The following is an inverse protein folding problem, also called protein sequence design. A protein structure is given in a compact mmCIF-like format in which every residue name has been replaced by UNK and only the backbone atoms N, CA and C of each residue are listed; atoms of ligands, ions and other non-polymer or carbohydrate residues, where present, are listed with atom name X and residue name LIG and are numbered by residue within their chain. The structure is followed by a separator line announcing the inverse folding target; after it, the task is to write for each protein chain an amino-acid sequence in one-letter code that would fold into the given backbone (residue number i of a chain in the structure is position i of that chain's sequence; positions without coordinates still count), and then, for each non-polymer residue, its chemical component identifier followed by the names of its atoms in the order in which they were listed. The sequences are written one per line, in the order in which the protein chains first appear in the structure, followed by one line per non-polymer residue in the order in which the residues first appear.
data_IF_053206294898
#
_entry.id   IF_053206294898
#
_cell.length_a   1.000
_cell.length_b   1.000
_cell.length_c   1.000
_cell.angle_alpha   90.00
_cell.angle_beta   90.00
_cell.angle_gamma   90.00
#
_symmetry.space_group_name_H-M   'P 1'
#
loop_
_entity.id
_entity.type
_entity.pdbx_description
1 polymer ?
#
# COMPACT_ATOMS: atom_id res chain seq x y z
N UNK A 1 15.71 4.84 -4.44
CA UNK A 1 15.46 6.29 -4.70
C UNK A 1 14.40 6.26 -3.73
N UNK A 2 13.29 6.49 -3.44
CA UNK A 2 12.05 6.67 -2.19
C UNK A 2 12.24 7.51 -1.01
N UNK A 3 13.24 6.69 -0.13
CA UNK A 3 13.59 7.36 0.68
C UNK A 3 13.79 9.31 0.94
N UNK A 4 14.65 9.38 -0.29
CA UNK A 4 15.01 10.75 -0.18
C UNK A 4 13.59 11.59 -0.79
N UNK A 5 12.66 11.11 -1.32
CA UNK A 5 11.55 12.00 -1.94
C UNK A 5 10.80 12.10 -0.74
N UNK A 6 10.89 10.77 0.29
CA UNK A 6 9.70 11.38 1.38
C UNK A 6 10.21 11.88 2.42
N UNK A 7 11.54 12.10 2.28
CA UNK A 7 12.03 12.87 3.61
C UNK A 7 12.13 14.48 2.86
N UNK A 8 12.45 14.75 1.45
CA UNK A 8 11.99 16.39 0.69
C UNK A 8 10.79 16.67 1.07
N UNK A 9 9.53 15.50 0.82
CA UNK A 9 8.21 15.90 0.71
C UNK A 9 8.00 16.36 2.18
N UNK A 10 8.56 15.85 3.00
CA UNK A 10 8.01 15.77 5.16
C UNK A 10 8.67 17.39 4.78
N UNK A 11 9.51 17.36 5.10
CA UNK A 11 10.10 19.20 5.05
C UNK A 11 9.24 20.16 3.75
N UNK A 12 8.58 19.70 2.93
CA UNK A 12 8.28 20.79 1.88
C UNK A 12 6.45 21.08 2.88
N UNK A 13 5.84 19.89 3.39
CA UNK A 13 5.03 19.66 3.63
C UNK A 13 4.89 20.65 5.01
N UNK A 14 5.62 20.47 6.31
CA UNK A 14 6.18 21.41 7.16
C UNK A 14 5.97 22.76 6.65
N UNK A 15 6.82 23.03 6.28
CA UNK A 15 7.04 24.71 5.83
C UNK A 15 5.89 24.89 4.88
N UNK A 16 4.83 24.01 4.44
CA UNK A 16 3.42 24.43 3.79
C UNK A 16 2.26 24.66 5.00
N UNK A 17 2.48 24.06 5.60
CA UNK A 17 1.60 23.54 7.26
C UNK A 17 2.28 25.18 7.68
N UNK A 18 3.15 25.27 8.11
CA UNK A 18 3.98 26.91 8.83
C UNK A 18 3.56 27.90 8.02
N UNK A 19 3.71 27.71 6.99
CA UNK A 19 3.02 29.03 6.31
C UNK A 19 1.50 29.75 6.55
N UNK A 20 0.76 28.41 6.37
CA UNK A 20 -0.71 28.79 6.10
C UNK A 20 -1.39 28.74 7.84
N UNK A 21 -0.81 28.25 8.75
CA UNK A 21 -0.41 28.32 10.40
C UNK A 21 -0.24 30.46 10.19
N UNK A 22 0.99 30.44 9.41
CA UNK A 22 0.51 32.38 9.75
C UNK A 22 0.19 32.93 8.83
N UNK A 23 -0.95 32.52 8.09
CA UNK A 23 -1.85 33.26 7.50
C UNK A 23 -1.64 33.84 5.82
N UNK A 24 -0.54 32.91 5.16
CA UNK A 24 0.10 33.27 3.96
C UNK A 24 -0.41 32.75 2.99
N UNK A 25 -0.89 32.78 1.98
CA UNK A 25 -1.35 31.68 0.66
C UNK A 25 0.02 31.20 0.27
N UNK A 26 1.10 31.76 -0.02
CA UNK A 26 2.03 30.99 -0.23
C UNK A 26 2.22 29.40 0.20
N UNK A 27 1.80 29.12 1.66
CA UNK A 27 1.83 27.76 2.00
C UNK A 27 0.97 27.11 1.08
N UNK A 28 -0.11 27.65 0.39
CA UNK A 28 -1.01 26.09 -0.15
C UNK A 28 -0.63 26.46 -1.70
N UNK A 29 0.04 27.07 -2.14
CA UNK A 29 1.40 27.40 -3.25
C UNK A 29 1.83 26.52 -3.28
N UNK A 30 2.72 26.35 -2.27
CA UNK A 30 3.56 25.49 -2.02
C UNK A 30 3.25 23.96 -1.99
N UNK A 31 2.13 23.29 -1.21
CA UNK A 31 1.28 22.67 -0.78
C UNK A 31 1.33 21.89 -2.70
N UNK A 32 0.69 22.89 -3.42
CA UNK A 32 -0.40 22.46 -4.77
C UNK A 32 1.03 22.06 -5.50
N UNK A 33 1.94 22.70 -5.67
CA UNK A 33 3.22 22.35 -6.23
C UNK A 33 3.83 21.03 -5.86
N UNK A 34 3.75 20.58 -4.39
CA UNK A 34 4.58 19.36 -4.05
C UNK A 34 3.43 18.33 -4.21
N UNK A 35 1.94 18.51 -3.96
CA UNK A 35 0.66 17.38 -4.57
C UNK A 35 0.66 17.33 -5.79
N UNK A 36 1.02 18.13 -6.83
CA UNK A 36 1.63 18.06 -8.86
C UNK A 36 2.72 16.88 -8.96
N UNK A 37 3.59 17.22 -7.75
CA UNK A 37 4.96 16.25 -7.78
C UNK A 37 4.68 15.30 -7.66
N UNK A 38 3.71 15.14 -6.42
CA UNK A 38 3.28 13.76 -5.78
C UNK A 38 2.65 12.59 -6.85
N UNK A 39 1.92 13.26 -7.73
CA UNK A 39 0.95 13.14 -8.78
C UNK A 39 2.33 12.02 -9.55
N UNK A 40 3.10 13.35 -9.86
CA UNK A 40 3.40 12.74 -11.34
C UNK A 40 4.95 11.25 -10.58
N UNK A 41 5.33 11.98 -9.74
CA UNK A 41 5.79 10.75 -8.88
C UNK A 41 5.33 9.51 -8.85
N UNK A 42 3.83 9.53 -8.10
CA UNK A 42 3.29 8.10 -7.85
C UNK A 42 3.08 7.35 -9.13
N UNK A 43 2.54 8.11 -10.02
CA UNK A 43 1.82 7.56 -11.54
C UNK A 43 3.63 6.68 -12.08
N UNK A 44 4.64 7.56 -12.02
CA UNK A 44 5.66 7.59 -12.72
C UNK A 44 6.42 5.60 -12.27
N UNK A 45 6.16 5.74 -10.50
CA UNK A 45 6.12 4.56 -9.88
C UNK A 45 5.55 3.47 -9.64
N UNK A 46 4.22 3.35 -9.86
CA UNK A 46 3.05 2.86 -9.83
C UNK A 46 2.66 2.25 -11.44
N UNK A 47 2.80 2.91 -12.41
CA UNK A 47 1.85 3.22 -13.40
C UNK A 47 0.10 3.79 -13.01
N UNK A 48 -0.58 3.49 -14.15
CA UNK A 48 -1.52 3.57 -13.91
C UNK A 48 -2.32 2.60 -13.22
N UNK A 49 -1.99 1.85 -11.88
CA UNK A 49 -2.58 0.93 -10.74
C UNK A 49 -3.52 1.88 -10.16
N UNK A 50 -4.31 1.31 -9.40
CA UNK A 50 -5.79 1.89 -8.57
C UNK A 50 -5.43 1.84 -7.39
N UNK A 51 -4.86 0.75 -6.66
CA UNK A 51 -4.53 0.80 -5.36
C UNK A 51 -3.28 1.59 -4.93
N UNK A 52 -2.39 1.07 -5.46
CA UNK A 52 -0.68 1.99 -5.28
C UNK A 52 -1.06 3.30 -5.36
N UNK A 53 -2.18 4.15 -6.79
CA UNK A 53 -2.23 5.48 -6.70
C UNK A 53 -3.12 5.97 -5.21
N UNK A 54 -4.59 5.12 -5.05
CA UNK A 54 -4.93 5.53 -3.85
C UNK A 54 -4.56 5.36 -2.69
N UNK A 55 -3.67 4.24 -2.28
CA UNK A 55 -3.03 4.30 -1.04
C UNK A 55 -2.33 6.02 -0.86
N UNK A 56 -1.36 6.44 -2.30
CA UNK A 56 -0.69 7.25 -1.80
C UNK A 56 -1.05 8.75 -2.31
N UNK A 57 -2.27 8.81 -2.53
CA UNK A 57 -2.70 10.13 -3.25
C UNK A 57 -3.75 11.02 -2.25
N UNK A 58 -4.35 9.42 -1.79
CA UNK A 58 -5.94 9.97 -1.23
C UNK A 58 -5.86 10.54 -0.57
N UNK A 59 -4.90 10.63 0.54
CA UNK A 59 -5.00 11.42 1.71
C UNK A 59 -4.49 12.88 1.36
N UNK A 60 -3.12 12.80 0.65
CA UNK A 60 -2.96 14.37 -0.44
C UNK A 60 -4.23 14.93 -0.60
N UNK A 61 -5.28 14.26 -1.48
CA UNK A 61 -6.43 14.86 -2.12
C UNK A 61 -6.96 15.61 -0.95
N UNK A 62 -7.69 14.92 0.01
CA UNK A 62 -8.68 15.40 1.13
C UNK A 62 -7.65 16.56 1.98
N UNK A 63 -6.62 16.57 2.06
CA UNK A 63 -5.83 18.25 2.25
C UNK A 63 -5.78 18.67 0.80
N UNK A 64 -5.73 18.76 0.08
CA UNK A 64 -5.58 19.61 -0.99
C UNK A 64 -7.26 20.08 -1.19
N UNK A 65 -8.03 19.21 -0.74
CA UNK A 65 -9.50 19.64 -0.80
C UNK A 65 -9.65 20.93 0.42
N UNK A 66 -9.46 20.32 1.45
CA UNK A 66 -9.16 21.37 2.60
C UNK A 66 -8.20 22.60 2.27
N UNK A 67 -7.42 22.51 1.90
CA UNK A 67 -6.64 24.19 1.42
C UNK A 67 -7.58 24.70 0.59
N UNK A 68 -8.19 24.27 -0.40
CA UNK A 68 -8.80 25.12 -1.59
C UNK A 68 -10.28 25.46 -1.01
N UNK A 69 -10.52 25.01 0.01
CA UNK A 69 -11.42 25.96 1.02
C UNK A 69 -10.99 26.34 1.87
N UNK A 70 -10.10 26.52 2.29
CA UNK A 70 -9.46 27.73 3.02
C UNK A 70 -8.98 29.01 2.95
N UNK A 71 -8.17 28.62 0.98
CA UNK A 71 -7.45 29.51 0.47
C UNK A 71 -8.16 30.98 0.41
N UNK A 72 -9.59 31.34 0.33
CA UNK A 72 -10.48 32.78 0.24
C UNK A 72 -10.28 33.06 1.91
N UNK A 73 -10.38 32.80 2.56
CA UNK A 73 -9.81 33.16 3.94
C UNK A 73 -8.42 33.59 4.63
N UNK A 74 -7.55 33.04 3.43
CA UNK A 74 -5.81 33.35 3.62
C UNK A 74 -5.87 34.72 3.58
N UNK A 75 -4.95 35.96 4.30
CA UNK A 75 -4.34 37.11 3.60
C UNK A 75 -5.07 38.11 3.56
N UNK A 76 -5.17 39.25 3.87
CA UNK A 76 -5.90 40.30 3.19
C UNK A 76 -5.14 41.09 2.08
N UNK A 77 -6.07 41.21 1.07
CA UNK A 77 -7.59 40.98 1.06
C UNK A 77 -7.89 39.72 0.73
N UNK A 78 -9.32 39.63 0.83
CA UNK A 78 -9.38 38.19 0.80
C UNK A 78 -9.69 37.54 -0.65
N UNK A 79 -9.14 36.12 -0.76
CA UNK A 79 -9.52 35.98 -2.56
C UNK A 79 -10.32 35.80 -3.40
N UNK A 80 -11.09 36.02 -4.33
CA UNK A 80 -11.95 35.46 -4.87
C UNK A 80 -12.69 33.82 -4.45
N UNK A 81 -13.78 33.72 -4.03
CA UNK A 81 -14.36 32.61 -3.83
C UNK A 81 -14.67 31.25 -4.77
N UNK A 82 -15.17 32.10 -5.50
CA UNK A 82 -15.86 31.07 -7.04
C UNK A 82 -14.85 30.13 -7.51
N UNK A 83 -13.21 30.69 -8.34
CA UNK A 83 -11.85 29.72 -7.90
C UNK A 83 -11.77 28.86 -7.48
N UNK A 84 -11.27 29.28 -6.04
CA UNK A 84 -11.59 28.35 -4.86
C UNK A 84 -12.64 27.18 -4.58
N UNK A 85 -13.51 27.62 -4.47
CA UNK A 85 -14.49 26.34 -4.52
C UNK A 85 -14.99 25.76 -5.92
N UNK A 86 -14.29 26.30 -7.35
CA UNK A 86 -14.51 25.31 -8.71
C UNK A 86 -13.59 24.52 -7.96
N UNK A 87 -11.92 24.61 -7.81
CA UNK A 87 -11.19 23.68 -7.52
C UNK A 87 -11.04 22.49 -6.24
N UNK A 88 -11.77 23.03 -5.38
CA UNK A 88 -12.67 22.60 -4.91
C UNK A 88 -13.73 21.59 -4.55
N UNK A 89 -14.31 21.35 -5.49
CA UNK A 89 -15.27 20.88 -6.24
C UNK A 89 -15.03 19.85 -7.19
N UNK A 90 -14.13 20.04 -7.84
CA UNK A 90 -13.06 18.94 -8.22
C UNK A 90 -12.63 18.08 -7.67
N UNK A 91 -11.99 18.65 -6.38
CA UNK A 91 -11.26 17.58 -6.43
C UNK A 91 -12.37 16.40 -5.49
N UNK A 92 -13.42 17.22 -5.10
CA UNK A 92 -14.39 16.99 -4.20
C UNK A 92 -14.74 15.52 -4.67
N UNK A 93 -15.33 15.44 -6.07
CA UNK A 93 -15.70 14.86 -7.30
C UNK A 93 -14.91 13.63 -7.72
N UNK A 94 -13.45 14.07 -7.15
CA UNK A 94 -12.79 12.98 -7.55
C UNK A 94 -11.84 12.59 -6.82
N UNK A 95 -12.14 12.89 -5.64
CA UNK A 95 -12.26 11.82 -4.18
C UNK A 95 -13.12 11.04 -3.88
N UNK A 96 -14.33 11.67 -4.24
CA UNK A 96 -15.77 10.64 -4.19
C UNK A 96 -15.68 9.40 -5.43
N UNK A 97 -15.38 10.13 -6.39
CA UNK A 97 -15.16 8.76 -7.66
C UNK A 97 -14.02 7.79 -7.43
N UNK A 98 -12.95 8.31 -6.75
CA UNK A 98 -11.39 7.68 -6.49
C UNK A 98 -12.42 6.39 -5.13
N UNK A 99 -12.88 6.81 -4.24
CA UNK A 99 -13.54 6.17 -2.92
C UNK A 99 -14.39 5.37 -3.10
N UNK A 100 -15.17 5.64 -4.24
CA UNK A 100 -16.56 4.79 -4.65
C UNK A 100 -15.50 3.51 -5.78
N UNK A 101 -14.80 3.76 -6.76
CA UNK A 101 -14.12 2.68 -6.95
C UNK A 101 -13.25 1.93 -6.40
N UNK A 102 -13.30 2.42 -5.31
CA UNK A 102 -13.02 0.97 -3.77
C UNK A 102 -13.82 -0.06 -4.39
N UNK A 103 -15.33 -0.14 -3.93
CA UNK A 103 -16.21 -1.27 -3.60
C UNK A 103 -16.59 -1.96 -5.34
N UNK A 104 -15.57 -1.71 -6.33
CA UNK A 104 -15.67 -2.50 -7.71
C UNK A 104 -15.18 -3.43 -7.25
N UNK A 105 -15.43 -4.68 -7.59
CA UNK A 105 -15.21 -5.84 -7.62
C UNK A 105 -14.27 -6.64 -8.28
N UNK A 106 -13.08 -7.04 -8.29
CA UNK A 106 -12.31 -7.35 -8.89
C UNK A 106 -13.05 -8.47 -10.12
N UNK A 107 -12.93 -8.65 -11.10
CA UNK A 107 -13.34 -10.00 -11.72
C UNK A 107 -12.77 -10.86 -11.52
N UNK A 108 -13.27 -11.76 -11.14
CA UNK A 108 -12.76 -13.23 -10.54
C UNK A 108 -12.58 -13.82 -12.01
N UNK A 109 -11.35 -14.33 -11.87
CA UNK A 109 -10.53 -15.00 -12.56
C UNK A 109 -10.73 -16.47 -12.69
N UNK A 110 -11.98 -16.68 -13.32
CA UNK A 110 -12.45 -17.89 -13.05
C UNK A 110 -10.99 -18.81 -13.53
N UNK A 111 -10.31 -19.65 -13.11
CA UNK A 111 -9.21 -20.35 -13.45
C UNK A 111 -9.91 -21.60 -14.24
N UNK A 112 -10.80 -21.21 -15.19
CA UNK A 112 -11.09 -21.92 -16.40
C UNK A 112 -9.97 -22.33 -17.43
N UNK A 113 -8.69 -21.69 -17.24
CA UNK A 113 -7.52 -22.17 -17.73
C UNK A 113 -6.96 -22.49 -16.89
N UNK A 114 -6.74 -23.84 -16.54
CA UNK A 114 -5.84 -24.22 -15.73
C UNK A 114 -4.13 -23.78 -16.49
N UNK A 115 -3.46 -22.60 -16.44
CA UNK A 115 -1.89 -22.86 -17.11
C UNK A 115 -1.62 -24.28 -17.35
N UNK A 116 -1.52 -25.25 -18.30
CA UNK A 116 -0.62 -26.36 -18.21
C UNK A 116 0.29 -26.21 -17.15
N UNK A 117 0.62 -26.82 -15.92
CA UNK A 117 1.61 -26.98 -14.98
C UNK A 117 2.43 -27.94 -15.55
N UNK A 118 3.54 -27.51 -16.49
CA UNK A 118 4.44 -28.51 -17.38
C UNK A 118 4.89 -28.97 -16.12
N UNK A 119 4.58 -30.72 -15.75
CA UNK A 119 5.46 -31.52 -14.96
C UNK A 119 6.57 -31.46 -14.68
N UNK A 120 7.52 -30.95 -13.57
CA UNK A 120 8.61 -30.88 -13.73
C UNK A 120 9.17 -31.88 -13.51
N UNK A 121 10.06 -32.56 -14.75
CA UNK A 121 10.81 -33.81 -15.02
C UNK A 121 10.80 -34.22 -13.95
N UNK A 122 11.08 -35.64 -13.65
CA UNK A 122 11.31 -36.19 -12.14
C UNK A 122 12.73 -36.42 -12.55
N UNK A 123 13.46 -36.23 -11.71
CA UNK A 123 14.99 -35.84 -12.51
C UNK A 123 15.57 -34.36 -11.46
N UNK A 124 15.29 -33.54 -11.22
CA UNK A 124 15.62 -32.50 -10.55
C UNK A 124 14.49 -32.10 -9.17
N UNK A 125 15.14 -33.56 -8.43
CA UNK A 125 14.09 -33.49 -6.89
C UNK A 125 15.29 -32.38 -6.48
N UNK A 126 14.69 -31.27 -6.25
CA UNK A 126 15.31 -30.34 -5.23
C UNK A 126 15.22 -30.91 -3.50
N UNK A 127 16.30 -31.19 -3.40
CA UNK A 127 16.70 -32.13 -2.01
C UNK A 127 16.35 -31.07 -0.50
N UNK A 128 16.43 -29.77 -0.78
CA UNK A 128 16.27 -28.96 0.11
C UNK A 128 15.86 -27.57 -0.32
N UNK A 129 15.39 -26.83 0.54
CA UNK A 129 14.74 -26.13 0.83
C UNK A 129 15.96 -24.84 1.08
N UNK A 130 16.19 -24.13 0.05
CA UNK A 130 17.78 -23.57 0.03
C UNK A 130 17.11 -21.60 0.30
N UNK A 131 16.27 -21.52 -0.28
CA UNK A 131 15.68 -19.99 -0.33
C UNK A 131 14.32 -19.73 0.94
N UNK A 132 14.10 -18.60 1.18
CA UNK A 132 12.90 -18.08 1.36
C UNK A 132 11.77 -18.38 0.26
N UNK A 133 10.30 -18.92 0.14
CA UNK A 133 10.16 -19.49 -0.99
C UNK A 133 10.84 -20.23 -1.90
N UNK A 134 11.84 -20.94 -1.48
CA UNK A 134 12.39 -22.20 -2.12
C UNK A 134 13.33 -22.02 -3.13
N UNK A 135 12.91 -21.14 -4.50
CA UNK A 135 13.90 -20.53 -5.46
C UNK A 135 13.62 -19.45 -5.32
N UNK A 136 15.48 -18.52 -5.96
CA UNK A 136 15.58 -17.41 -5.61
C UNK A 136 13.94 -16.55 -6.68
N UNK A 137 13.60 -17.24 -7.47
CA UNK A 137 11.87 -16.79 -7.93
C UNK A 137 11.11 -16.65 -6.74
N UNK A 138 11.01 -17.43 -6.04
CA UNK A 138 10.23 -17.68 -4.52
C UNK A 138 8.99 -18.15 -5.15
N UNK A 139 9.04 -19.46 -6.03
CA UNK A 139 8.03 -20.17 -6.47
C UNK A 139 6.85 -21.02 -5.18
N UNK A 140 7.77 -21.29 -4.15
CA UNK A 140 6.80 -21.94 -3.11
C UNK A 140 6.76 -23.21 -3.11
N UNK A 141 7.08 -24.13 -4.21
CA UNK A 141 7.04 -25.14 -4.53
C UNK A 141 8.24 -26.44 -5.12
N UNK A 142 7.87 -27.47 -3.88
CA UNK A 142 9.37 -28.48 -3.92
C UNK A 142 8.49 -29.64 -4.72
N UNK A 143 8.65 -30.22 -5.39
CA UNK A 143 8.66 -31.73 -6.16
C UNK A 143 9.21 -32.85 -5.00
N UNK A 144 8.02 -32.45 -3.70
CA UNK A 144 8.67 -33.69 -2.74
C UNK A 144 7.40 -34.65 -2.45
N UNK A 145 7.57 -35.96 -2.44
CA UNK A 145 7.01 -37.06 -2.94
C UNK A 145 7.44 -38.09 -1.43
N UNK A 146 8.21 -37.73 -0.48
CA UNK A 146 8.51 -38.83 0.96
C UNK A 146 7.29 -38.76 1.58
N UNK A 147 6.52 -37.76 1.70
CA UNK A 147 5.11 -37.85 2.44
C UNK A 147 4.43 -37.78 1.60
N UNK A 148 3.00 -38.79 1.59
CA UNK A 148 2.25 -38.89 0.38
C UNK A 148 0.87 -39.79 1.07
N UNK A 149 -0.38 -39.98 0.26
CA UNK A 149 -1.34 -40.44 1.12
C UNK A 149 -1.34 -41.52 1.22
N UNK A 150 -0.09 -42.34 1.15
CA UNK A 150 -0.38 -43.70 1.47
C UNK A 150 0.63 -44.23 2.94
N UNK A 151 1.74 -42.94 3.06
CA UNK A 151 2.29 -43.17 4.57
C UNK A 151 2.38 -41.78 5.65
N UNK A 152 1.38 -41.47 4.89
CA UNK A 152 0.47 -39.67 6.28
C UNK A 152 0.18 -40.45 7.24
N UNK A 153 -0.38 -41.25 7.19
CA UNK A 153 -0.70 -41.81 8.63
C UNK A 153 0.30 -42.68 9.45
N UNK A 154 1.52 -42.87 8.79
CA UNK A 154 2.56 -43.40 9.61
C UNK A 154 3.50 -42.67 10.31
N UNK A 155 3.27 -41.16 9.82
CA UNK A 155 3.60 -40.02 10.34
C UNK A 155 3.71 -39.87 12.30
N UNK A 156 4.89 -40.10 13.35
CA UNK A 156 5.15 -39.86 14.16
C UNK A 156 5.71 -38.63 14.43
N UNK A 157 5.83 -37.85 16.18
CA UNK A 157 6.16 -36.65 16.27
C UNK A 157 7.63 -37.39 16.45
N UNK A 158 8.62 -36.54 15.72
CA UNK A 158 10.19 -36.72 16.06
C UNK A 158 10.73 -36.21 17.53
N UNK A 159 10.26 -35.00 17.48
CA UNK A 159 10.34 -34.65 18.62
C UNK A 159 9.63 -32.82 19.00
N UNK A 160 9.85 -32.73 19.90
CA UNK A 160 9.12 -31.35 20.45
C UNK A 160 10.09 -30.30 20.93
N UNK A 161 9.63 -28.88 20.51
CA UNK A 161 10.56 -27.84 21.27
C UNK A 161 10.08 -27.04 21.96
N UNK A 162 10.42 -27.01 23.49
CA UNK A 162 9.35 -25.72 24.02
C UNK A 162 10.23 -24.46 23.69
N UNK A 163 9.45 -23.70 23.21
CA UNK A 163 10.30 -21.95 22.83
C UNK A 163 10.23 -21.22 23.98
N UNK A 164 9.60 -21.97 25.02
CA UNK A 164 9.13 -21.41 26.36
C UNK A 164 8.33 -19.63 26.52
N UNK A 165 8.63 -19.60 25.05
CA UNK A 165 7.35 -18.24 24.92
C UNK A 165 5.82 -18.57 25.41
N UNK A 166 5.39 -18.09 26.53
CA UNK A 166 4.22 -18.47 27.46
C UNK A 166 3.48 -17.11 27.39
N UNK A 167 2.41 -17.42 26.54
CA UNK A 167 1.64 -16.14 26.38
C UNK A 167 1.73 -15.29 27.71
N UNK A 168 1.60 -13.91 27.99
CA UNK A 168 1.62 -13.38 29.40
C UNK A 168 0.11 -12.99 29.37
N UNK A 169 -0.79 -13.93 30.19
CA UNK A 169 -1.74 -13.35 30.62
C UNK A 169 -2.36 -11.98 30.59
N UNK A 170 -1.56 -10.91 30.25
CA UNK A 170 -1.99 -9.69 30.09
C UNK A 170 -2.06 -8.90 28.79
N UNK A 171 -2.28 -9.50 28.30
CA UNK A 171 -3.05 -9.29 26.88
C UNK A 171 -1.64 -8.27 25.50
N UNK A 172 -0.47 -8.62 26.03
CA UNK A 172 0.71 -8.31 24.62
C UNK A 172 0.30 -9.86 23.44
N UNK A 173 -0.15 -9.20 22.91
CA UNK A 173 -0.79 -9.88 21.22
C UNK A 173 0.03 -10.96 20.55
N UNK A 174 0.81 -11.84 21.87
CA UNK A 174 1.58 -13.06 21.03
C UNK A 174 0.09 -14.08 21.15
N UNK A 175 -0.60 -14.29 21.61
CA UNK A 175 -1.97 -15.12 21.85
C UNK A 175 -2.08 -15.31 20.00
N UNK A 176 -1.93 -14.63 19.24
CA UNK A 176 -2.97 -14.80 18.66
C UNK A 176 -2.07 -15.70 17.15
N UNK A 177 -0.99 -15.96 17.31
CA UNK A 177 0.39 -16.68 15.75
C UNK A 177 0.84 -17.91 16.23
N UNK A 178 -0.05 -18.62 17.29
CA UNK A 178 -0.10 -19.84 17.35
C UNK A 178 -1.33 -21.47 17.30
N UNK A 179 -2.37 -20.35 16.49
CA UNK A 179 -3.21 -21.71 15.98
C UNK A 179 -2.56 -21.96 14.09
#
# INVERSE_FOLDING_TARGET
GGTLYFALMGVVMVIAAVLIFRNRRGGILLYAVAFIASVIWAISDAGWNYWPLFSRLFALGVLAFLAALVWPFLASPPAKKGPAYGVAAVLAVALAVSFGWMFKSAPLVSATEAVPVKPVAPGKQQKNWAHWGNTTHGDRFAALDQINKQNVNQLQVAWVAHTSDIPQSNGSGAEDQNT
#
